data_IF_990690795618
#
_entry.id   IF_990690795618
#
_cell.length_a   1.000
_cell.length_b   1.000
_cell.length_c   1.000
_cell.angle_alpha   90.00
_cell.angle_beta   90.00
_cell.angle_gamma   90.00
#
_symmetry.space_group_name_H-M   'P 1'
#
loop_
_entity.id
_entity.type
_entity.pdbx_description
1 polymer ?
#
# COMPACT_ATOMS: atom_id res chain seq x y z
N UNK A 1 -18.58 -0.78 -22.16
CA UNK A 1 -17.71 -1.88 -21.92
C UNK A 1 -17.09 -1.43 -20.06
N UNK A 2 -17.56 -1.83 -19.03
CA UNK A 2 -16.65 -1.20 -17.76
C UNK A 2 -15.13 -1.96 -18.25
N UNK A 3 -14.38 -1.16 -18.43
CA UNK A 3 -12.83 -1.76 -18.55
C UNK A 3 -12.40 -1.38 -17.17
N UNK A 4 -11.73 -3.43 -16.96
CA UNK A 4 -11.12 -4.18 -15.80
C UNK A 4 -10.01 -3.46 -15.10
N UNK A 5 -9.96 -2.44 -14.08
CA UNK A 5 -8.72 -1.48 -13.42
C UNK A 5 -7.82 -2.43 -13.07
N UNK A 6 -6.86 -3.16 -13.49
CA UNK A 6 -6.01 -3.62 -12.80
C UNK A 6 -5.61 -3.52 -10.85
N UNK A 7 -5.20 -4.07 -10.17
CA UNK A 7 -5.02 -3.41 -9.04
C UNK A 7 -3.34 -2.92 -9.27
N UNK A 8 -2.99 -2.89 -10.15
CA UNK A 8 -1.50 -2.32 -10.39
C UNK A 8 -1.81 -0.77 -10.90
N UNK A 9 -2.71 -0.46 -11.99
CA UNK A 9 -3.29 0.49 -12.62
C UNK A 9 -3.86 1.50 -11.30
N UNK A 10 -4.54 0.69 -10.32
CA UNK A 10 -5.37 1.55 -9.64
C UNK A 10 -4.45 2.04 -8.12
N UNK A 11 -3.34 1.29 -7.91
CA UNK A 11 -2.26 1.77 -7.37
C UNK A 11 -1.59 2.44 -7.77
N UNK A 12 -1.75 3.12 -8.99
CA UNK A 12 -0.34 3.64 -9.55
C UNK A 12 -1.24 5.14 -9.31
N UNK A 13 -2.72 5.07 -9.78
CA UNK A 13 -3.37 6.31 -10.15
C UNK A 13 -3.74 7.05 -8.76
N UNK A 14 -3.41 6.27 -7.49
CA UNK A 14 -3.22 6.35 -6.19
C UNK A 14 -1.44 7.11 -6.09
N UNK A 15 -0.79 7.08 -6.88
CA UNK A 15 0.38 7.83 -6.77
C UNK A 15 1.78 6.94 -6.12
N UNK A 16 1.26 5.66 -5.99
CA UNK A 16 2.29 4.87 -5.66
C UNK A 16 2.85 3.86 -7.26
N UNK A 17 4.34 3.96 -7.04
CA UNK A 17 4.95 3.12 -7.91
C UNK A 17 4.80 1.73 -7.26
N UNK A 18 5.05 0.72 -8.75
CA UNK A 18 4.58 -0.20 -8.43
C UNK A 18 5.90 -1.25 -9.26
N UNK A 19 6.97 -1.20 -7.75
CA UNK A 19 8.15 -2.10 -7.84
C UNK A 19 7.97 -3.83 -8.38
N UNK A 20 7.09 -4.58 -7.91
CA UNK A 20 7.01 -5.97 -8.32
C UNK A 20 4.85 -5.79 -8.52
N UNK A 21 5.02 -6.45 -9.66
CA UNK A 21 3.68 -6.63 -10.02
C UNK A 21 2.69 -6.95 -9.10
N UNK A 22 1.93 -6.85 -8.47
CA UNK A 22 0.55 -7.56 -7.49
C UNK A 22 1.54 -7.80 -6.06
N UNK A 23 2.83 -7.69 -5.56
CA UNK A 23 3.73 -7.84 -4.88
C UNK A 23 4.26 -6.53 -3.49
N UNK A 24 4.80 -5.87 -4.75
CA UNK A 24 5.29 -4.31 -3.88
C UNK A 24 4.69 -2.79 -4.28
N UNK A 25 4.18 -2.32 -3.55
CA UNK A 25 3.66 -0.44 -4.08
C UNK A 25 4.81 0.06 -2.98
N UNK A 26 4.92 0.95 -3.57
CA UNK A 26 5.47 2.38 -2.85
C UNK A 26 4.97 3.51 -2.92
N UNK A 27 4.98 4.18 -1.80
CA UNK A 27 4.68 5.86 -1.83
C UNK A 27 5.16 6.52 -1.12
N UNK A 28 6.05 7.60 -1.26
CA UNK A 28 6.88 8.40 -0.88
C UNK A 28 6.08 9.46 -0.50
N UNK A 29 6.05 9.96 1.42
CA UNK A 29 5.28 10.75 1.63
C UNK A 29 6.13 11.60 2.10
N UNK A 30 7.28 11.80 2.14
CA UNK A 30 8.47 12.75 2.34
C UNK A 30 9.86 11.86 2.70
N UNK A 31 11.15 12.16 2.55
CA UNK A 31 12.07 11.77 2.90
C UNK A 31 12.59 11.06 4.09
N UNK A 32 11.64 11.22 5.09
CA UNK A 32 11.76 10.52 6.43
C UNK A 32 10.41 9.27 6.14
N UNK A 33 9.45 9.29 5.19
CA UNK A 33 8.13 8.96 5.43
C UNK A 33 7.72 7.99 4.14
N UNK A 34 7.17 7.08 4.04
CA UNK A 34 6.74 6.06 2.86
C UNK A 34 5.54 4.76 3.46
N UNK A 35 4.53 5.42 2.49
CA UNK A 35 3.24 3.81 2.93
C UNK A 35 4.22 2.99 2.18
N UNK A 36 3.81 1.85 2.75
CA UNK A 36 4.21 0.67 1.57
C UNK A 36 3.23 -0.38 1.47
N UNK A 37 2.77 -1.28 0.42
CA UNK A 37 1.86 -1.72 0.43
C UNK A 37 2.28 -3.37 0.12
N UNK A 38 2.41 -4.39 0.85
CA UNK A 38 2.89 -6.06 0.12
C UNK A 38 2.40 -7.00 0.24
N UNK A 39 2.42 -7.11 -1.19
CA UNK A 39 1.64 -8.96 -0.93
C UNK A 39 2.18 -10.03 -1.08
N UNK A 40 1.26 -11.14 -0.12
CA UNK A 40 2.50 -12.26 -0.33
C UNK A 40 1.58 -13.72 -0.33
N UNK A 41 2.02 -14.83 -0.24
CA UNK A 41 1.59 -15.53 -0.49
C UNK A 41 1.62 -16.55 0.73
N UNK A 42 0.04 -16.38 1.27
CA UNK A 42 -0.26 -16.76 2.74
C UNK A 42 -0.64 -18.39 2.65
N UNK A 43 -0.29 -19.45 3.30
CA UNK A 43 -0.66 -21.45 3.37
C UNK A 43 -2.53 -20.58 4.39
N UNK A 44 -3.25 -21.89 2.85
CA UNK A 44 -4.79 -21.52 3.63
C UNK A 44 -5.26 -20.66 2.73
N UNK A 45 -4.96 -19.84 1.69
CA UNK A 45 -5.85 -18.72 0.99
C UNK A 45 -4.88 -19.43 -0.47
N UNK A 46 -6.51 -18.87 -0.82
CA UNK A 46 -6.61 -19.26 -2.66
C UNK A 46 -5.58 -17.80 -3.43
N UNK A 47 -6.24 -16.60 -2.88
CA UNK A 47 -5.57 -15.56 -3.54
C UNK A 47 -4.18 -14.88 -2.38
N UNK A 48 -3.65 -13.77 -2.90
CA UNK A 48 -2.70 -13.24 -2.12
C UNK A 48 -3.11 -12.53 -1.29
N UNK A 49 -2.65 -12.00 -0.42
CA UNK A 49 -2.85 -11.36 0.95
C UNK A 49 -1.73 -9.89 1.17
N UNK A 50 -2.81 -9.34 1.38
CA UNK A 50 -1.83 -7.68 1.24
C UNK A 50 -1.90 -7.02 2.95
N UNK A 51 -0.57 -6.27 3.13
CA UNK A 51 -0.32 -5.68 4.26
C UNK A 51 -0.22 -4.41 3.84
N UNK A 52 -0.93 -3.65 4.71
CA UNK A 52 -0.48 -2.07 4.36
C UNK A 52 -0.36 -1.53 5.29
N UNK A 53 0.89 -0.44 5.52
CA UNK A 53 1.54 0.35 6.65
C UNK A 53 2.36 1.34 6.65
N UNK A 54 3.03 2.30 7.26
CA UNK A 54 3.92 3.32 6.80
C UNK A 54 5.49 2.82 7.57
N UNK A 55 6.09 3.29 6.91
CA UNK A 55 7.71 3.12 7.31
C UNK A 55 8.03 4.18 7.87
N UNK A 56 8.65 4.83 8.79
CA UNK A 56 8.94 6.11 9.05
C UNK A 56 10.90 5.91 9.43
N UNK A 57 11.58 6.69 8.87
CA UNK A 57 13.16 6.88 9.03
C UNK A 57 13.63 7.79 9.81
N UNK A 58 14.88 7.97 10.15
CA UNK A 58 15.54 9.09 10.82
C UNK A 58 16.68 8.99 10.34
N UNK A 59 17.90 9.90 10.38
CA UNK A 59 18.95 9.74 9.42
C UNK A 59 19.08 8.39 8.81
N UNK A 60 18.15 7.96 7.70
CA UNK A 60 18.81 7.01 6.76
C UNK A 60 18.77 5.65 7.58
N UNK A 61 17.85 5.34 8.74
CA UNK A 61 17.58 4.47 9.30
C UNK A 61 16.13 4.06 9.55
N UNK A 62 15.48 2.66 9.30
CA UNK A 62 13.98 3.02 9.85
C UNK A 62 13.85 2.93 11.50
N UNK A 63 13.23 3.66 12.35
CA UNK A 63 12.54 4.26 13.44
C UNK A 63 11.76 3.62 13.60
N UNK A 64 10.46 3.67 12.93
CA UNK A 64 9.07 3.19 13.44
C UNK A 64 8.00 2.41 12.07
N UNK A 65 7.64 1.44 12.17
CA UNK A 65 6.78 0.85 11.97
C UNK A 65 5.25 1.12 11.86
N UNK A 66 4.11 1.73 11.29
CA UNK A 66 3.18 1.90 12.21
C UNK A 66 2.47 0.61 11.21
N UNK A 67 2.03 -0.35 11.52
CA UNK A 67 0.95 -1.44 10.46
C UNK A 67 -0.52 -1.25 10.36
N UNK A 68 -1.48 -0.94 9.55
CA UNK A 68 -3.05 0.04 9.11
C UNK A 68 -3.28 -1.11 8.49
N UNK A 69 -3.01 -2.49 8.48
CA UNK A 69 -3.77 -3.49 7.61
C UNK A 69 -2.39 -4.59 7.87
N UNK A 70 -3.15 -5.81 8.16
CA UNK A 70 -2.12 -7.22 8.32
C UNK A 70 -2.60 -8.17 7.13
N UNK A 71 -2.33 -8.88 6.09
CA UNK A 71 -2.88 -9.95 5.51
C UNK A 71 -4.44 -10.29 4.87
N UNK A 72 -4.79 -8.58 4.25
CA UNK A 72 -6.31 -8.79 4.29
C UNK A 72 -6.24 -8.77 2.51
N UNK A 73 -7.99 -9.40 2.28
CA UNK A 73 -7.52 -9.19 0.67
C UNK A 73 -7.22 -7.91 -0.19
N UNK A 74 -7.34 -8.08 -1.41
CA UNK A 74 -6.50 -6.98 -2.01
C UNK A 74 -7.87 -5.72 -2.26
N UNK A 75 -8.91 -6.27 -1.89
CA UNK A 75 -10.16 -5.25 -1.79
C UNK A 75 -10.30 -4.66 -0.66
N UNK A 76 -9.96 -5.37 0.65
CA UNK A 76 -9.95 -4.54 1.79
C UNK A 76 -8.97 -3.72 1.70
N UNK A 77 -7.87 -4.24 1.65
CA UNK A 77 -6.27 -3.18 1.17
C UNK A 77 -6.65 -2.54 0.58
N UNK A 78 -7.35 -2.47 -0.92
CA UNK A 78 -7.83 -1.05 -1.54
C UNK A 78 -8.12 -0.26 -0.88
N UNK A 79 -9.21 0.00 -0.15
CA UNK A 79 -10.31 0.21 0.39
C UNK A 79 -9.49 1.10 1.63
N UNK A 80 -8.40 0.24 2.24
CA UNK A 80 -8.00 0.99 3.37
C UNK A 80 -7.27 2.13 2.73
N UNK A 81 -6.17 1.70 2.09
CA UNK A 81 -5.63 2.22 0.94
C UNK A 81 -5.53 3.66 0.90
N UNK A 82 -7.21 3.86 -0.23
CA UNK A 82 -7.68 4.57 -0.35
C UNK A 82 -8.32 6.08 0.56
N UNK A 83 -9.26 5.39 1.57
CA UNK A 83 -9.24 6.46 2.73
C UNK A 83 -8.34 7.19 3.44
N UNK A 84 -7.06 6.40 3.50
CA UNK A 84 -5.91 6.99 3.95
C UNK A 84 -5.43 8.17 3.09
N UNK A 85 -5.84 7.85 1.86
CA UNK A 85 -5.38 9.23 0.72
C UNK A 85 -6.02 10.43 0.86
N UNK A 86 -7.49 9.76 1.14
CA UNK A 86 -7.94 10.81 1.04
C UNK A 86 -8.04 11.82 2.51
N UNK A 87 -7.38 11.16 3.62
CA UNK A 87 -7.37 11.34 5.10
C UNK A 87 -6.34 12.14 4.93
N UNK A 88 -5.21 12.12 4.05
CA UNK A 88 -3.88 12.97 4.53
C UNK A 88 -4.39 14.14 3.26
N UNK A 89 -4.69 13.73 1.91
CA UNK A 89 -5.17 14.95 0.95
C UNK A 89 -6.32 15.94 1.92
N UNK A 90 -6.87 15.81 2.50
CA UNK A 90 -7.31 16.62 3.64
C UNK A 90 -7.16 17.32 4.40
N UNK A 91 -5.72 16.59 5.03
CA UNK A 91 -4.79 17.24 5.71
C UNK A 91 -3.76 17.99 5.35
N UNK A 92 -3.29 17.96 4.57
CA UNK A 92 -2.39 18.81 3.64
C UNK A 92 -3.23 20.18 2.85
#
# INVERSE_FOLDING_TARGET
MERWVSLDERMKSLGFLVGIASTLYVLDLNRNAMLIVEGERVKGFSERRFSFYKMIYANGKRVHLKVYRERVSASDMFVKVNSFMEYIKKKG
#
